data_IF_930987329340
#
_entry.id   IF_930987329340
#
_cell.length_a   1.000
_cell.length_b   1.000
_cell.length_c   1.000
_cell.angle_alpha   90.00
_cell.angle_beta   90.00
_cell.angle_gamma   90.00
#
_symmetry.space_group_name_H-M   'P 1'
#
loop_
_entity.id
_entity.type
_entity.pdbx_description
1 polymer ?
#
# COMPACT_ATOMS: atom_id res chain seq x y z
N UNK A 1 -28.15 50.13 -50.10
CA UNK A 1 -27.84 49.08 -50.16
C UNK A 1 -26.31 48.72 -50.03
N UNK A 2 -25.68 47.83 -49.06
CA UNK A 2 -26.19 46.71 -48.72
C UNK A 2 -25.77 46.16 -47.29
N UNK A 3 -26.93 45.25 -46.98
CA UNK A 3 -26.70 44.53 -45.92
C UNK A 3 -26.35 43.65 -45.14
N UNK A 4 -25.80 43.24 -44.44
CA UNK A 4 -25.66 41.85 -43.66
C UNK A 4 -24.20 41.60 -43.79
N UNK A 5 -23.27 41.16 -42.64
CA UNK A 5 -23.69 39.62 -41.95
C UNK A 5 -23.25 40.15 -40.33
N UNK A 6 -23.90 39.89 -39.33
CA UNK A 6 -23.31 39.54 -37.98
C UNK A 6 -22.88 37.88 -37.45
N UNK A 7 -21.59 37.70 -37.39
CA UNK A 7 -21.31 36.81 -37.21
C UNK A 7 -20.83 36.51 -35.47
N UNK A 8 -21.81 36.47 -34.60
CA UNK A 8 -21.66 35.52 -33.68
C UNK A 8 -21.45 34.50 -33.26
N UNK A 9 -20.06 35.07 -32.67
CA UNK A 9 -18.86 34.29 -32.06
C UNK A 9 -19.00 33.25 -30.79
N UNK A 10 -20.02 32.70 -30.65
CA UNK A 10 -19.87 31.94 -29.97
C UNK A 10 -19.28 30.34 -29.83
N UNK A 11 -18.07 30.46 -29.10
CA UNK A 11 -16.64 29.47 -29.25
C UNK A 11 -16.43 28.94 -28.31
N UNK A 12 -17.25 28.10 -27.39
CA UNK A 12 -16.41 26.97 -27.01
C UNK A 12 -15.44 27.53 -25.52
N UNK A 13 -16.34 27.77 -24.71
CA UNK A 13 -15.51 27.57 -23.23
C UNK A 13 -16.16 26.21 -22.45
N UNK A 14 -16.12 25.05 -23.71
CA UNK A 14 -15.82 23.74 -22.60
C UNK A 14 -14.66 23.90 -22.05
N UNK A 15 -14.90 24.33 -20.77
CA UNK A 15 -13.47 23.85 -19.66
C UNK A 15 -13.82 22.04 -19.35
N UNK A 16 -12.82 21.50 -20.11
CA UNK A 16 -12.27 20.20 -20.01
C UNK A 16 -11.87 20.58 -18.10
N UNK A 17 -12.48 19.82 -17.87
CA UNK A 17 -12.44 19.42 -16.79
C UNK A 17 -11.60 18.14 -16.63
N UNK A 18 -9.60 18.14 -16.80
CA UNK A 18 -9.25 17.44 -17.11
C UNK A 18 -9.29 16.51 -15.39
N UNK A 19 -10.27 15.92 -14.94
CA UNK A 19 -10.18 14.92 -14.25
C UNK A 19 -8.74 14.11 -14.26
N UNK A 20 -7.83 14.69 -12.89
CA UNK A 20 -6.57 14.96 -12.47
C UNK A 20 -6.67 13.70 -11.97
N UNK A 21 -6.85 11.89 -12.99
CA UNK A 21 -6.54 10.69 -13.01
C UNK A 21 -5.53 10.81 -13.37
N UNK A 22 -4.18 11.39 -13.06
CA UNK A 22 -2.88 10.67 -12.99
C UNK A 22 -2.69 9.67 -13.60
N UNK A 23 -2.25 9.01 -14.54
CA UNK A 23 -1.84 7.68 -15.48
C UNK A 23 -1.14 7.56 -14.61
N UNK A 24 -0.93 6.93 -13.34
CA UNK A 24 -0.34 5.90 -12.28
C UNK A 24 0.65 5.32 -13.11
N UNK A 25 2.18 5.86 -13.47
CA UNK A 25 3.25 5.20 -13.99
C UNK A 25 3.55 3.96 -12.91
N UNK A 26 2.98 3.42 -12.94
CA UNK A 26 3.63 2.16 -12.04
C UNK A 26 5.03 2.38 -11.71
N UNK A 27 5.84 2.42 -10.52
CA UNK A 27 7.00 2.72 -10.03
C UNK A 27 7.71 1.32 -11.12
N UNK A 28 9.26 1.91 -11.19
CA UNK A 28 9.93 0.80 -12.11
C UNK A 28 10.52 0.01 -10.83
N UNK A 29 11.22 -0.85 -11.13
CA UNK A 29 12.11 -1.77 -10.59
C UNK A 29 13.14 -0.76 -9.02
N UNK A 30 12.81 -1.01 -7.93
CA UNK A 30 13.68 0.51 -6.98
C UNK A 30 14.69 -0.46 -5.87
N UNK A 31 15.46 -0.40 -4.90
CA UNK A 31 16.51 -1.18 -4.28
C UNK A 31 15.34 -1.25 -3.30
N UNK A 32 14.29 -0.50 -3.16
CA UNK A 32 13.02 -0.68 -2.13
C UNK A 32 13.03 -2.14 -2.29
N UNK A 33 12.62 -2.32 -3.80
CA UNK A 33 11.93 -3.87 -3.69
C UNK A 33 13.01 -5.09 -3.56
N UNK A 34 14.37 -4.94 -3.46
CA UNK A 34 15.26 -5.95 -3.29
C UNK A 34 15.13 -6.11 -2.05
N UNK A 35 15.04 -4.94 -0.98
CA UNK A 35 15.81 -5.00 0.24
C UNK A 35 14.88 -4.84 1.61
N UNK A 36 13.31 -4.62 0.20
CA UNK A 36 12.31 -4.64 1.69
C UNK A 36 10.73 -5.60 0.88
N UNK A 37 11.34 -5.53 -0.20
CA UNK A 37 10.15 -6.40 -1.11
C UNK A 37 9.24 -7.85 -0.65
N UNK A 38 8.17 -8.09 -0.45
CA UNK A 38 7.91 -9.85 0.44
C UNK A 38 7.19 -10.62 -1.10
N UNK A 39 8.00 -11.45 -0.70
CA UNK A 39 8.48 -12.73 -2.21
C UNK A 39 7.00 -13.44 -2.84
N UNK A 40 5.92 -13.05 -1.00
CA UNK A 40 4.63 -13.57 -1.77
C UNK A 40 3.31 -12.30 -1.89
N UNK A 41 3.85 -11.37 -1.89
CA UNK A 41 3.62 -10.06 -2.86
C UNK A 41 3.01 -10.01 -4.56
N UNK A 42 1.57 -10.36 -4.85
CA UNK A 42 1.38 -10.32 -5.98
C UNK A 42 1.49 -9.40 -6.70
N UNK A 43 1.64 -8.04 -5.85
CA UNK A 43 2.24 -6.28 -6.44
C UNK A 43 3.64 -6.46 -6.95
N UNK A 44 4.41 -7.45 -6.18
CA UNK A 44 5.91 -6.90 -6.47
C UNK A 44 6.55 -6.80 -7.25
N UNK A 45 7.27 -6.03 -7.59
CA UNK A 45 8.43 -5.78 -8.32
C UNK A 45 9.75 -6.31 -7.89
N UNK A 46 10.36 -7.48 -8.58
CA UNK A 46 11.67 -8.51 -8.96
C UNK A 46 11.37 -9.10 -7.49
N UNK A 47 12.32 -9.73 -7.15
CA UNK A 47 12.39 -11.06 -6.35
C UNK A 47 11.94 -10.91 -4.86
N UNK A 48 12.10 -9.40 -4.34
CA UNK A 48 11.81 -9.46 -2.92
C UNK A 48 12.94 -10.26 -2.17
N UNK A 49 12.54 -9.81 -0.49
CA UNK A 49 13.01 -10.31 1.10
C UNK A 49 12.60 -11.24 1.29
N UNK A 50 12.78 -11.92 2.14
CA UNK A 50 12.63 -12.67 3.10
C UNK A 50 12.50 -12.46 4.30
N UNK A 51 11.70 -11.94 5.08
CA UNK A 51 11.39 -11.28 6.27
C UNK A 51 12.84 -11.75 7.13
N UNK A 52 12.96 -13.27 7.66
CA UNK A 52 14.08 -13.51 8.15
C UNK A 52 15.72 -12.65 7.91
N UNK A 53 15.82 -12.42 6.32
CA UNK A 53 17.04 -12.25 6.28
C UNK A 53 17.07 -10.61 5.59
N UNK A 54 15.49 -10.42 6.11
CA UNK A 54 16.20 -8.47 5.90
C UNK A 54 16.72 -7.68 6.71
N UNK A 55 17.74 -6.97 6.27
CA UNK A 55 18.60 -6.04 7.04
C UNK A 55 17.61 -4.43 7.09
N UNK A 56 17.02 -4.54 8.45
CA UNK A 56 15.86 -3.18 8.69
C UNK A 56 16.48 -1.88 8.40
N UNK A 57 17.66 -1.35 8.44
CA UNK A 57 18.57 0.26 8.61
C UNK A 57 18.50 -0.10 7.04
N UNK A 58 19.04 -0.67 6.11
CA UNK A 58 19.42 -0.64 4.78
C UNK A 58 17.96 -0.66 3.99
N UNK A 59 17.08 -1.43 3.94
CA UNK A 59 15.50 -1.35 3.51
C UNK A 59 14.89 -0.59 3.94
N UNK A 60 14.67 0.46 5.19
CA UNK A 60 14.29 1.79 5.42
C UNK A 60 14.62 3.00 4.70
N UNK A 61 15.75 2.74 4.10
CA UNK A 61 16.40 4.14 3.77
C UNK A 61 16.39 3.92 2.33
N UNK A 62 16.51 2.59 1.44
CA UNK A 62 16.46 2.51 -0.07
C UNK A 62 14.24 2.85 -0.27
N UNK A 63 13.57 2.48 0.79
CA UNK A 63 12.26 2.71 0.74
C UNK A 63 11.59 4.15 0.96
N UNK A 64 12.55 4.66 1.59
CA UNK A 64 12.92 6.63 2.14
C UNK A 64 12.84 7.40 0.99
N UNK A 65 14.26 6.80 0.30
CA UNK A 65 14.36 7.04 -1.30
C UNK A 65 13.82 6.81 -2.14
N UNK A 66 13.16 5.78 -2.43
CA UNK A 66 11.71 5.50 -3.01
C UNK A 66 11.10 6.54 -3.06
N UNK A 67 10.36 6.69 -1.96
CA UNK A 67 9.47 7.23 -2.02
C UNK A 67 8.93 8.82 -2.03
N UNK A 68 10.32 9.29 -1.85
CA UNK A 68 11.08 11.05 -2.41
C UNK A 68 10.79 10.66 -4.02
N UNK A 69 10.75 10.03 -4.45
CA UNK A 69 10.62 9.85 -6.01
C UNK A 69 9.47 9.14 -6.70
N UNK A 70 8.93 8.78 -5.46
CA UNK A 70 7.08 7.83 -5.77
C UNK A 70 6.24 8.44 -4.87
N UNK A 71 5.88 9.56 -4.60
CA UNK A 71 5.69 9.56 -2.66
C UNK A 71 3.95 8.64 -2.94
N UNK A 72 3.28 8.09 -4.04
CA UNK A 72 2.31 8.05 -3.83
C UNK A 72 2.15 6.62 -4.52
N UNK A 73 3.60 6.05 -4.61
CA UNK A 73 3.03 4.11 -4.77
C UNK A 73 2.86 2.83 -3.35
N UNK A 74 1.90 2.74 -3.71
CA UNK A 74 1.30 2.07 -2.00
C UNK A 74 2.22 0.69 -1.49
N UNK A 75 2.99 0.59 -2.95
CA UNK A 75 4.02 -0.88 -2.64
C UNK A 75 5.06 -0.27 -2.17
N UNK A 76 6.18 0.81 -2.32
CA UNK A 76 6.95 1.39 -1.03
C UNK A 76 6.50 1.66 -0.14
N UNK A 77 5.25 2.31 0.01
CA UNK A 77 4.57 2.45 1.69
C UNK A 77 4.48 1.07 2.48
N UNK A 78 4.24 0.30 1.93
CA UNK A 78 3.77 -1.31 2.08
C UNK A 78 5.45 -1.72 2.71
N UNK A 79 6.20 -1.66 1.79
CA UNK A 79 7.44 -2.12 2.00
C UNK A 79 8.15 -1.59 2.93
N UNK A 80 8.20 -0.54 2.99
CA UNK A 80 8.72 0.49 4.43
C UNK A 80 8.29 0.20 5.49
N UNK A 81 6.63 -0.28 5.46
CA UNK A 81 5.86 -0.76 6.85
C UNK A 81 6.53 -2.49 7.36
N UNK A 82 6.94 -3.27 6.18
CA UNK A 82 7.57 -4.44 6.21
C UNK A 82 8.76 -3.88 7.06
N UNK A 83 9.54 -3.14 6.66
CA UNK A 83 11.17 -3.12 7.30
C UNK A 83 10.98 -1.99 8.71
N UNK A 84 10.22 -1.78 9.08
CA UNK A 84 9.51 -0.67 10.44
C UNK A 84 9.40 -1.98 10.86
N UNK A 85 8.26 -3.18 10.77
CA UNK A 85 7.80 -3.77 11.43
C UNK A 85 9.44 -4.87 11.77
N UNK A 86 9.97 -4.81 10.78
CA UNK A 86 11.00 -5.90 11.30
C UNK A 86 12.12 -5.14 12.07
N UNK A 87 12.10 -3.67 11.92
CA UNK A 87 13.06 -2.92 13.00
C UNK A 87 12.82 -2.41 14.68
N UNK A 88 11.23 -3.56 15.16
CA UNK A 88 10.76 -3.19 15.70
C UNK A 88 9.66 -1.91 16.39
N UNK A 89 9.86 -1.17 14.87
CA UNK A 89 9.59 0.37 14.72
C UNK A 89 8.01 0.31 14.63
N UNK A 90 6.94 -0.42 15.93
CA UNK A 90 5.60 -0.50 15.34
C UNK A 90 4.75 0.18 14.71
N UNK A 91 4.85 1.48 15.51
CA UNK A 91 4.53 3.02 15.33
C UNK A 91 4.60 3.83 13.84
N UNK A 92 6.01 3.12 13.41
CA UNK A 92 5.98 3.63 12.14
C UNK A 92 5.40 2.61 10.92
N UNK A 93 5.41 1.26 11.34
CA UNK A 93 5.17 0.23 10.67
C UNK A 93 3.34 0.12 10.79
N UNK A 94 2.78 0.77 11.40
CA UNK A 94 1.04 0.80 11.38
C UNK A 94 1.10 2.07 10.75
N UNK A 95 1.55 2.98 10.52
CA UNK A 95 1.64 4.45 9.66
C UNK A 95 1.61 4.37 8.46
N UNK A 96 2.64 3.54 8.08
CA UNK A 96 2.90 3.12 6.51
C UNK A 96 1.90 2.01 5.84
N UNK A 97 1.63 1.16 6.63
CA UNK A 97 0.52 -0.18 6.59
C UNK A 97 -0.76 0.73 6.57
N UNK A 98 -1.02 1.89 7.27
CA UNK A 98 -2.31 2.31 6.82
C UNK A 98 -2.64 3.19 5.78
N UNK A 99 -1.30 3.91 5.54
CA UNK A 99 -0.77 4.88 4.16
C UNK A 99 -1.24 4.11 3.16
N UNK A 100 -0.54 2.54 2.91
CA UNK A 100 -0.55 1.59 1.82
C UNK A 100 -1.94 0.96 1.56
N UNK A 101 -2.81 0.68 2.71
CA UNK A 101 -4.00 0.41 2.57
C UNK A 101 -5.80 1.24 2.29
N UNK A 102 -4.92 2.35 2.65
CA UNK A 102 -6.12 3.46 2.23
C UNK A 102 -5.75 3.93 0.36
N UNK A 103 -4.97 3.06 -0.01
CA UNK A 103 -4.67 3.28 -1.47
C UNK A 103 -4.81 1.82 -2.27
N UNK A 104 -5.32 0.60 -1.18
CA UNK A 104 -5.84 -0.76 -1.58
C UNK A 104 -5.29 -1.71 -1.82
N UNK A 105 -3.72 -1.60 -1.44
CA UNK A 105 -2.74 -2.56 -0.97
C UNK A 105 -3.37 -3.78 -0.19
N UNK A 106 -3.54 -5.04 -0.92
CA UNK A 106 -3.67 -6.18 -0.24
C UNK A 106 -2.53 -6.47 0.41
N UNK A 107 -1.42 -6.57 0.23
CA UNK A 107 -0.66 -6.93 1.58
C UNK A 107 -0.29 -5.81 2.81
N UNK A 108 -0.76 -4.44 2.55
CA UNK A 108 -0.57 -4.10 4.05
C UNK A 108 -2.05 -4.30 4.26
N UNK A 109 -2.94 -3.96 3.85
CA UNK A 109 -4.51 -4.36 4.66
C UNK A 109 -3.80 -6.16 5.68
N UNK A 110 -3.09 -6.99 4.73
CA UNK A 110 -3.39 -8.12 5.65
C UNK A 110 -2.26 -8.12 6.85
N UNK A 111 -0.80 -7.26 6.51
CA UNK A 111 -0.20 -6.61 7.38
C UNK A 111 -0.95 -6.42 8.76
N UNK A 112 -1.88 -4.90 8.68
CA UNK A 112 -2.76 -4.63 9.59
C UNK A 112 -3.12 -5.49 10.56
N UNK A 113 -3.99 -6.81 9.35
CA UNK A 113 -4.65 -8.06 10.60
C UNK A 113 -3.83 -8.59 10.91
N UNK A 114 -2.54 -8.65 10.61
CA UNK A 114 -2.08 -9.41 11.41
C UNK A 114 -0.95 -8.57 12.76
N UNK A 115 -0.75 -7.11 13.14
CA UNK A 115 -0.27 -6.48 14.06
C UNK A 115 -2.14 -6.37 15.20
N UNK A 116 -2.95 -6.52 14.67
CA UNK A 116 -3.93 -6.48 15.20
C UNK A 116 -4.73 -7.93 15.85
N UNK A 117 -4.03 -9.03 15.02
CA UNK A 117 -4.48 -10.17 15.50
C UNK A 117 -3.29 -10.59 16.93
N UNK A 118 -2.00 -9.96 16.45
CA UNK A 118 -1.08 -10.18 17.42
C UNK A 118 -0.71 -8.88 18.67
N UNK A 119 -1.29 -8.04 18.63
CA UNK A 119 -0.95 -7.18 19.27
C UNK A 119 -0.09 -5.81 19.27
N UNK A 120 0.57 -6.36 17.95
CA UNK A 120 1.55 -5.52 17.70
C UNK A 120 1.52 -3.58 17.77
N UNK A 121 2.01 -3.10 18.74
CA UNK A 121 1.99 -2.08 18.61
C UNK A 121 0.22 -1.28 18.59
N UNK A 122 -0.65 -2.34 18.92
CA UNK A 122 -1.78 -2.21 19.08
C UNK A 122 -2.29 -2.87 20.15
N UNK A 123 -3.39 -2.82 20.56
CA UNK A 123 -4.33 -3.99 21.17
C UNK A 123 -4.87 -5.03 20.38
N UNK A 124 -4.73 -5.85 21.31
CA UNK A 124 -4.99 -7.45 20.14
C UNK A 124 -6.95 -7.25 20.20
N UNK A 125 -7.15 -7.27 18.60
CA UNK A 125 -8.31 -7.45 18.16
C UNK A 125 -8.41 -8.16 17.35
N UNK A 126 -9.58 -9.35 17.44
CA UNK A 126 -9.71 -10.53 16.91
C UNK A 126 -10.72 -10.12 15.51
N UNK A 127 -11.55 -9.52 16.27
CA UNK A 127 -12.67 -8.78 15.39
C UNK A 127 -12.18 -8.02 14.09
N UNK A 128 -11.29 -7.17 14.09
CA UNK A 128 -10.48 -6.10 13.65
C UNK A 128 -9.66 -6.70 12.49
N UNK A 129 -9.24 -7.87 13.33
CA UNK A 129 -8.30 -8.15 11.94
C UNK A 129 -8.79 -9.24 11.18
N UNK A 130 -10.08 -10.31 11.39
CA UNK A 130 -10.73 -10.88 10.83
C UNK A 130 -11.46 -10.17 9.22
N UNK A 131 -11.75 -9.19 9.63
CA UNK A 131 -12.43 -7.75 8.74
C UNK A 131 -11.50 -7.66 8.25
N UNK A 132 -10.03 -7.28 8.58
CA UNK A 132 -8.96 -6.88 7.29
C UNK A 132 -8.40 -8.42 6.81
N UNK A 133 -8.23 -9.65 7.19
CA UNK A 133 -7.94 -10.49 6.25
C UNK A 133 -8.79 -11.03 5.55
N UNK A 134 -10.08 -10.80 5.45
CA UNK A 134 -11.81 -10.82 4.49
C UNK A 134 -11.50 -10.06 3.33
N UNK A 135 -11.07 -8.82 3.87
CA UNK A 135 -10.87 -7.53 2.56
C UNK A 135 -9.72 -7.87 1.74
N UNK A 136 -7.98 -8.28 2.34
CA UNK A 136 -7.00 -8.47 1.83
C UNK A 136 -7.68 -9.81 0.91
N UNK A 137 -8.46 -10.92 1.64
CA UNK A 137 -8.67 -12.26 1.01
C UNK A 137 -9.27 -11.88 -0.34
N UNK A 138 -10.69 -10.79 -0.31
CA UNK A 138 -10.99 -10.21 -1.22
C UNK A 138 -10.35 -9.83 -2.39
N UNK A 139 -9.13 -9.08 -2.13
CA UNK A 139 -8.34 -9.03 -3.17
C UNK A 139 -6.92 -9.47 -3.60
N UNK A 140 -7.44 -10.71 -3.27
CA UNK A 140 -6.33 -11.90 -3.84
C UNK A 140 -5.06 -12.07 -3.11
N UNK A 141 -5.24 -11.32 -1.45
CA UNK A 141 -3.82 -11.66 -1.29
C UNK A 141 -3.69 -12.64 -0.40
N UNK A 142 -2.58 -13.58 -1.16
CA UNK A 142 -2.29 -14.99 -1.01
C UNK A 142 -2.70 -15.74 0.48
N UNK A 143 -2.16 -15.19 1.23
CA UNK A 143 -1.98 -15.60 2.64
C UNK A 143 -2.90 -15.14 3.46
N UNK A 144 -4.35 -14.13 2.99
CA UNK A 144 -5.00 -13.43 3.65
C UNK A 144 -6.42 -14.80 4.48
N UNK A 145 -6.63 -16.00 4.19
CA UNK A 145 -7.45 -16.73 4.03
C UNK A 145 -6.96 -17.74 5.46
N UNK A 146 -5.56 -18.36 5.19
CA UNK A 146 -4.67 -19.07 6.12
C UNK A 146 -4.91 -17.96 7.01
N UNK A 147 -4.51 -16.75 7.25
CA UNK A 147 -4.19 -15.39 8.78
C UNK A 147 -5.86 -16.15 9.51
N UNK A 148 -7.18 -15.47 8.44
CA UNK A 148 -8.42 -15.81 8.82
C UNK A 148 -8.47 -16.95 9.67
N UNK A 149 -7.55 -17.89 9.25
CA UNK A 149 -8.41 -19.47 9.91
C UNK A 149 -7.56 -19.74 11.10
N UNK A 150 -6.32 -18.94 11.41
CA UNK A 150 -5.34 -18.88 12.29
C UNK A 150 -5.33 -17.78 12.81
N UNK A 151 -6.45 -17.07 12.89
CA UNK A 151 -6.23 -15.70 14.53
C UNK A 151 -5.61 -15.84 15.42
N UNK A 152 -4.39 -15.34 16.05
CA UNK A 152 -3.49 -15.94 17.24
C UNK A 152 -4.10 -15.66 18.12
N UNK A 153 -5.30 -14.30 18.19
CA UNK A 153 -5.71 -13.35 19.38
C UNK A 153 -7.05 -14.65 20.33
N UNK A 154 -7.16 -15.89 19.28
CA UNK A 154 -8.43 -16.94 19.48
C UNK A 154 -7.45 -17.84 20.05
N UNK A 155 -6.46 -18.24 20.15
CA UNK A 155 -5.16 -19.53 21.14
C UNK A 155 -5.05 -19.01 22.46
N UNK A 156 -5.10 -17.73 22.82
CA UNK A 156 -4.87 -16.96 23.72
C UNK A 156 -6.07 -17.05 25.37
N UNK A 157 -7.24 -17.63 24.80
CA UNK A 157 -7.72 -18.26 25.96
C UNK A 157 -7.99 -19.61 26.61
#
# INVERSE_FOLDING_TARGET
MRLALVLSATLVAAAFALSAAAQEVKAPLHNCDALAGNPVDPGRVGIGVATASMRPVPAIAACLDALKQFPNEPRFMFQLGRAYRQASQLNEALRWYRAAADKGYAGAINSLGVMHSLGEGVPSDCTKAAQLFSQAAALGYPLASDNLRTLACIRQV
#
